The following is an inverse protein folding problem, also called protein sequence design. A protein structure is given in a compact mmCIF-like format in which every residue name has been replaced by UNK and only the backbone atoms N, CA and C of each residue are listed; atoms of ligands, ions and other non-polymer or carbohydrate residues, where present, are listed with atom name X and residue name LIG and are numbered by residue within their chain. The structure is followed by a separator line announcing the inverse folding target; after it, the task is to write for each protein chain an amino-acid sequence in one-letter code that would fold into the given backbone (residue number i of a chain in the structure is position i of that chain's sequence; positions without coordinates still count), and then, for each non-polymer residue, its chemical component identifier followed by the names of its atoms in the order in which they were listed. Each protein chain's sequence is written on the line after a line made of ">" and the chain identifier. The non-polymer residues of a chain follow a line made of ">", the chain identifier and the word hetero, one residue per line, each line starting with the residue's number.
data_IF_408198738747
#
_entry.id   IF_408198738747
#
_cell.length_a   1.000
_cell.length_b   1.000
_cell.length_c   1.000
_cell.angle_alpha   90.00
_cell.angle_beta   90.00
_cell.angle_gamma   90.00
#
_symmetry.space_group_name_H-M   'P 1'
#
loop_
_entity.id
_entity.type
_entity.pdbx_description
1 polymer ?
#
# COMPACT_ATOMS: atom_id res chain seq x y z
N UNK A 1 -20.10 73.73 20.15
CA UNK A 1 -19.95 72.17 20.80
C UNK A 1 -20.62 71.59 19.74
N UNK A 2 -19.81 71.15 18.50
CA UNK A 2 -20.01 70.09 17.34
C UNK A 2 -18.74 69.62 16.93
N UNK A 3 -17.70 70.66 16.73
CA UNK A 3 -16.85 70.57 16.30
C UNK A 3 -15.54 69.60 16.77
N UNK A 4 -15.49 69.80 18.22
CA UNK A 4 -14.35 69.45 19.25
C UNK A 4 -14.99 67.78 19.49
N UNK A 5 -15.81 66.99 19.10
CA UNK A 5 -16.06 65.79 19.35
C UNK A 5 -15.61 64.82 18.20
N UNK A 6 -15.98 65.00 16.98
CA UNK A 6 -15.43 64.64 16.39
C UNK A 6 -13.35 64.52 16.06
N UNK A 7 -12.99 65.47 16.61
CA UNK A 7 -11.57 65.45 16.62
C UNK A 7 -10.96 64.73 17.89
N UNK A 8 -11.60 64.49 18.79
CA UNK A 8 -11.53 63.58 20.05
C UNK A 8 -11.76 61.81 19.81
N UNK A 9 -12.44 61.88 18.90
CA UNK A 9 -13.17 60.64 18.44
C UNK A 9 -12.02 60.00 17.18
N UNK A 10 -11.26 60.75 16.61
CA UNK A 10 -10.27 60.69 15.69
C UNK A 10 -8.77 59.71 16.28
N UNK A 11 -8.73 60.72 17.20
CA UNK A 11 -7.57 60.17 18.02
C UNK A 11 -7.31 59.07 19.25
N UNK A 12 -8.88 58.49 19.53
CA UNK A 12 -9.06 56.99 20.35
C UNK A 12 -9.15 56.36 19.51
N UNK A 13 -9.06 56.07 18.31
CA UNK A 13 -8.64 55.09 17.65
C UNK A 13 -7.62 54.85 16.69
N UNK A 14 -6.33 55.44 16.73
CA UNK A 14 -5.16 55.50 17.06
C UNK A 14 -4.26 54.96 18.09
N UNK A 15 -4.75 55.10 19.19
CA UNK A 15 -3.76 53.87 20.09
C UNK A 15 -4.36 53.09 20.94
N UNK A 16 -5.03 52.41 19.89
CA UNK A 16 -5.51 50.69 19.88
C UNK A 16 -5.11 50.03 19.36
N UNK A 17 -3.87 50.28 18.43
CA UNK A 17 -2.86 49.52 17.05
C UNK A 17 -1.69 49.96 18.34
N UNK A 18 -1.18 49.61 19.51
CA UNK A 18 0.01 49.50 19.90
C UNK A 18 -0.02 48.96 21.47
N UNK A 19 -0.51 47.64 21.03
CA UNK A 19 -0.51 46.84 22.48
C UNK A 19 -0.79 45.56 21.92
N UNK A 20 0.40 44.67 21.90
CA UNK A 20 0.84 43.49 21.95
C UNK A 20 1.84 43.16 21.16
N UNK A 21 3.10 43.55 21.51
CA UNK A 21 4.70 42.93 21.56
C UNK A 21 4.37 42.04 22.25
N UNK A 22 3.96 40.91 22.69
CA UNK A 22 4.77 39.60 23.25
C UNK A 22 6.29 38.80 22.30
N UNK A 23 6.94 39.07 22.64
CA UNK A 23 8.07 38.46 21.82
C UNK A 23 7.79 36.66 22.51
N UNK A 24 7.96 35.62 21.49
CA UNK A 24 8.08 34.53 21.37
C UNK A 24 8.74 34.08 20.44
N UNK A 25 9.79 33.52 20.86
CA UNK A 25 11.04 33.05 20.18
C UNK A 25 10.76 31.40 19.98
N UNK A 26 10.32 30.87 18.74
CA UNK A 26 10.28 29.37 18.41
C UNK A 26 10.86 29.46 17.44
N UNK A 27 11.64 29.34 17.04
CA UNK A 27 12.76 28.40 16.45
C UNK A 27 12.21 27.18 15.78
N UNK A 28 11.28 26.75 14.67
CA UNK A 28 10.62 25.80 14.17
C UNK A 28 11.19 25.76 12.51
N UNK A 29 12.24 25.06 12.46
CA UNK A 29 12.32 23.79 11.64
C UNK A 29 11.18 23.17 10.93
N UNK A 30 10.49 23.72 9.99
CA UNK A 30 9.52 23.80 9.21
C UNK A 30 10.06 22.89 8.11
N UNK A 31 10.38 21.89 8.42
CA UNK A 31 10.74 20.56 7.65
C UNK A 31 8.65 20.18 7.73
N UNK A 32 8.21 20.43 6.36
CA UNK A 32 6.97 20.06 5.92
C UNK A 32 6.55 18.93 6.07
N UNK A 33 6.58 18.06 7.58
CA UNK A 33 6.20 16.92 7.82
C UNK A 33 4.63 16.89 6.89
N UNK A 34 4.63 16.63 5.83
CA UNK A 34 3.26 16.11 5.51
C UNK A 34 2.42 15.08 6.08
N UNK A 35 2.33 15.43 7.14
CA UNK A 35 1.25 13.91 8.00
C UNK A 35 -0.01 14.44 8.42
N UNK A 36 -0.69 14.73 7.60
CA UNK A 36 -2.13 15.08 7.94
C UNK A 36 -2.97 14.12 6.74
N UNK A 37 -3.34 12.95 6.26
CA UNK A 37 -4.31 12.03 6.43
C UNK A 37 -3.60 10.23 6.91
N UNK A 38 -4.14 10.29 8.15
CA UNK A 38 -3.85 9.26 8.78
C UNK A 38 -5.41 8.50 8.20
N UNK A 39 -5.50 8.56 6.79
CA UNK A 39 -6.14 7.24 6.51
C UNK A 39 -5.53 5.80 7.03
N UNK A 40 -5.57 5.01 7.61
CA UNK A 40 -5.09 3.96 7.97
C UNK A 40 -4.25 3.08 7.06
N UNK A 41 -3.20 3.24 6.85
CA UNK A 41 -2.21 2.33 5.55
C UNK A 41 -2.30 1.25 6.29
N UNK A 42 -2.99 0.28 5.57
CA UNK A 42 -2.97 -1.19 6.48
C UNK A 42 -1.46 -1.70 5.87
N UNK A 43 -0.83 -2.73 7.24
CA UNK A 43 0.27 -3.52 7.20
C UNK A 43 0.17 -4.45 5.56
N UNK A 44 1.33 -4.69 5.14
CA UNK A 44 1.29 -5.02 3.56
C UNK A 44 0.20 -6.70 3.53
N UNK A 45 0.94 -7.73 4.45
CA UNK A 45 0.28 -8.65 4.74
C UNK A 45 -1.32 -8.57 5.24
N UNK A 46 -1.48 -7.52 6.07
CA UNK A 46 -2.74 -7.25 6.11
C UNK A 46 -3.91 -6.82 4.88
N UNK A 47 -3.07 -5.47 3.69
CA UNK A 47 -3.59 -5.24 3.22
C UNK A 47 -3.60 -6.58 1.41
N UNK A 48 -3.15 -7.62 1.96
CA UNK A 48 -2.42 -8.37 0.57
C UNK A 48 -2.36 -9.80 1.83
N UNK A 49 -3.47 -11.00 2.35
CA UNK A 49 -3.40 -11.59 2.98
C UNK A 49 -3.29 -12.99 1.63
N UNK A 50 -2.00 -13.26 2.00
CA UNK A 50 -1.56 -14.42 0.92
C UNK A 50 -1.50 -15.28 1.81
N UNK A 51 -1.82 -16.58 0.85
CA UNK A 51 -1.23 -18.20 1.60
C UNK A 51 -1.86 -18.95 0.51
N UNK A 52 -1.20 -20.57 0.49
CA UNK A 52 -1.23 -21.61 -0.02
C UNK A 52 -1.57 -22.90 0.59
N UNK A 53 -1.76 -23.65 -0.03
CA UNK A 53 -2.16 -25.26 0.40
C UNK A 53 -2.25 -26.18 -0.99
N UNK A 54 -2.11 -27.57 -0.34
CA UNK A 54 -1.92 -28.55 -1.32
C UNK A 54 -3.04 -28.48 -2.02
N UNK A 55 -3.29 -29.23 -3.31
CA UNK A 55 -4.08 -29.81 -4.31
C UNK A 55 -3.55 -30.70 -4.93
N UNK A 56 -4.21 -31.94 -4.75
CA UNK A 56 -4.41 -32.73 -5.57
C UNK A 56 -2.49 -33.25 -5.36
N UNK A 57 -1.88 -32.99 -7.15
CA UNK A 57 -0.30 -32.92 -6.74
C UNK A 57 -0.18 -31.75 -7.60
N UNK A 58 -0.88 -30.83 -7.38
CA UNK A 58 -0.58 -29.01 -6.98
C UNK A 58 -0.41 -28.18 -5.97
N UNK A 59 0.12 -27.06 -6.22
CA UNK A 59 0.01 -26.23 -4.99
C UNK A 59 -0.98 -24.75 -5.42
N UNK A 60 -1.86 -24.87 -4.24
CA UNK A 60 -2.87 -23.53 -4.70
C UNK A 60 -2.14 -22.58 -4.27
N UNK A 61 -2.29 -21.25 -4.55
CA UNK A 61 -1.78 -19.75 -3.91
C UNK A 61 -3.12 -18.52 -4.24
N UNK A 62 -3.01 -18.35 -3.18
CA UNK A 62 -4.02 -17.17 -3.09
C UNK A 62 -3.65 -15.93 -2.11
N UNK A 63 -4.27 -14.65 -2.76
CA UNK A 63 -4.62 -13.45 -2.13
C UNK A 63 -5.71 -13.23 -1.95
N UNK A 64 -6.10 -12.66 -0.68
CA UNK A 64 -7.24 -12.15 -0.11
C UNK A 64 -6.84 -10.40 -0.23
N UNK A 65 -7.15 -9.61 -1.24
CA UNK A 65 -7.02 -8.19 -1.08
C UNK A 65 -8.16 -7.31 -0.32
N UNK A 66 -7.65 -6.63 -0.17
CA UNK A 66 -8.43 -6.14 0.77
C UNK A 66 -9.42 -5.04 0.11
N UNK A 67 -10.32 -4.64 0.77
CA UNK A 67 -11.34 -3.09 -0.49
C UNK A 67 -10.47 -1.91 -0.36
N UNK A 68 -10.39 -0.91 -1.73
CA UNK A 68 -9.69 -0.29 -1.81
C UNK A 68 -8.01 -0.50 -1.58
N UNK A 69 -7.60 -1.88 -1.91
CA UNK A 69 -6.21 -2.19 -2.27
C UNK A 69 -6.28 -2.86 -3.67
N UNK A 70 -5.16 -3.16 -4.45
CA UNK A 70 -5.03 -3.80 -5.56
C UNK A 70 -4.07 -4.14 -5.31
N UNK A 71 -3.49 -5.50 -6.15
CA UNK A 71 -2.23 -5.88 -6.64
C UNK A 71 -2.09 -5.63 -8.33
N UNK A 72 -1.07 -5.13 -8.94
CA UNK A 72 -0.42 -5.19 -10.29
C UNK A 72 -0.20 -6.54 -11.04
N UNK A 73 -1.51 -6.86 -12.14
CA UNK A 73 -1.38 -8.01 -12.39
C UNK A 73 -0.29 -8.22 -13.13
N UNK A 74 0.74 -7.53 -13.73
CA UNK A 74 1.77 -8.10 -14.23
C UNK A 74 2.92 -7.71 -13.45
N UNK A 75 2.98 -7.71 -12.02
CA UNK A 75 3.99 -8.11 -11.29
C UNK A 75 3.93 -8.75 -10.31
N UNK A 76 2.54 -9.83 -10.99
CA UNK A 76 3.27 -11.19 -10.21
C UNK A 76 3.50 -12.25 -10.70
N UNK A 77 4.82 -12.35 -10.16
CA UNK A 77 5.55 -13.32 -10.74
C UNK A 77 5.85 -14.81 -9.80
N UNK A 78 6.35 -15.66 -10.36
CA UNK A 78 6.43 -16.64 -9.71
C UNK A 78 7.71 -17.34 -10.48
N UNK A 79 9.06 -17.96 -9.35
CA UNK A 79 10.17 -18.60 -10.17
C UNK A 79 10.11 -20.02 -8.77
N UNK A 80 10.48 -20.79 -9.47
CA UNK A 80 11.42 -21.97 -9.32
C UNK A 80 12.54 -22.09 -10.38
N UNK A 81 13.60 -22.59 -8.59
CA UNK A 81 15.00 -22.40 -8.81
C UNK A 81 15.45 -21.01 -9.78
N UNK A 82 14.98 -19.93 -9.54
CA UNK A 82 15.65 -18.75 -10.33
C UNK A 82 14.79 -19.07 -11.47
N UNK A 83 14.06 -19.43 -12.19
CA UNK A 83 13.45 -19.54 -13.56
C UNK A 83 11.94 -18.82 -13.25
N UNK A 84 11.56 -18.08 -14.08
CA UNK A 84 10.04 -17.58 -14.13
C UNK A 84 9.32 -18.96 -14.69
N UNK A 85 8.47 -18.98 -14.19
CA UNK A 85 7.12 -19.61 -14.16
C UNK A 85 5.87 -19.16 -15.00
N UNK A 86 5.68 -19.96 -16.10
CA UNK A 86 4.93 -19.22 -17.05
C UNK A 86 3.13 -19.37 -16.60
N UNK A 87 2.68 -18.47 -15.88
CA UNK A 87 1.64 -18.93 -14.87
C UNK A 87 0.12 -17.81 -15.57
N UNK A 88 -0.81 -18.79 -16.18
CA UNK A 88 -2.41 -17.72 -16.76
C UNK A 88 -2.82 -16.98 -15.18
N UNK A 89 -2.18 -15.92 -15.17
CA UNK A 89 -3.27 -15.45 -14.04
C UNK A 89 -4.26 -14.63 -14.54
N UNK A 90 -5.45 -14.32 -13.85
CA UNK A 90 -6.79 -13.90 -13.92
C UNK A 90 -6.97 -12.70 -15.23
N UNK A 91 -7.94 -12.13 -16.02
CA UNK A 91 -7.82 -11.30 -17.05
C UNK A 91 -7.79 -10.13 -16.31
N UNK A 92 -7.90 -9.85 -15.13
CA UNK A 92 -7.90 -8.27 -14.25
C UNK A 92 -8.72 -6.93 -14.82
N UNK A 93 -8.33 -6.33 -13.93
CA UNK A 93 -9.53 -4.81 -14.57
C UNK A 93 -8.25 -3.69 -15.07
N UNK A 94 -8.80 -2.55 -16.09
CA UNK A 94 -7.60 -1.80 -16.73
C UNK A 94 -8.01 -0.64 -15.25
N UNK A 95 -6.54 0.05 -14.85
CA UNK A 95 -6.58 0.81 -14.09
C UNK A 95 -5.73 2.28 -14.66
N UNK A 96 -6.47 3.38 -14.33
CA UNK A 96 -4.97 4.40 -14.98
C UNK A 96 -4.15 4.93 -13.40
N UNK A 97 -3.16 4.62 -13.52
CA UNK A 97 -1.81 4.69 -12.25
C UNK A 97 -1.37 6.18 -13.03
N UNK A 98 -0.73 6.90 -12.05
CA UNK A 98 -0.16 8.31 -12.08
C UNK A 98 1.16 7.52 -12.68
N UNK A 99 1.66 6.88 -12.46
CA UNK A 99 3.49 6.31 -12.24
C UNK A 99 3.28 5.96 -13.78
N UNK A 100 2.21 4.50 -13.52
CA UNK A 100 2.52 3.30 -14.71
C UNK A 100 1.98 3.67 -15.56
N UNK A 101 0.68 4.68 -15.88
CA UNK A 101 -0.18 4.66 -16.88
C UNK A 101 -1.09 3.74 -16.93
N UNK A 102 -2.08 3.12 -17.77
CA UNK A 102 -2.61 2.64 -18.13
C UNK A 102 -2.13 0.66 -17.80
N UNK A 103 -2.58 0.34 -16.68
CA UNK A 103 -2.05 -0.80 -16.16
C UNK A 103 -3.57 -2.23 -15.66
N UNK A 104 -3.46 -3.16 -16.02
CA UNK A 104 -4.33 -4.32 -15.57
C UNK A 104 -4.36 -4.48 -13.90
N UNK A 105 -5.25 -4.35 -13.47
CA UNK A 105 -5.16 -4.68 -11.84
C UNK A 105 -5.89 -5.80 -11.11
N UNK A 106 -5.57 -6.80 -9.97
CA UNK A 106 -6.25 -7.43 -9.23
C UNK A 106 -6.96 -7.32 -8.55
N UNK A 107 -8.02 -7.52 -7.58
CA UNK A 107 -8.89 -6.82 -6.60
C UNK A 107 -9.53 -8.28 -5.79
N UNK A 108 -9.94 -8.91 -4.65
CA UNK A 108 -10.90 -9.64 -4.07
C UNK A 108 -9.92 -10.63 -3.97
N UNK A 109 -10.41 -11.89 -4.17
CA UNK A 109 -9.48 -12.95 -4.27
C UNK A 109 -9.23 -13.48 -5.56
N UNK A 110 -7.64 -13.68 -5.33
CA UNK A 110 -7.22 -14.28 -6.16
C UNK A 110 -6.99 -15.63 -6.04
N UNK A 111 -6.62 -16.68 -6.75
CA UNK A 111 -6.44 -17.99 -7.09
C UNK A 111 -5.56 -18.26 -7.92
N UNK A 112 -4.74 -18.46 -7.68
CA UNK A 112 -3.99 -19.75 -8.97
C UNK A 112 -3.53 -20.98 -8.15
N UNK A 113 -3.34 -21.74 -9.30
CA UNK A 113 -2.93 -23.54 -9.69
C UNK A 113 -1.95 -23.27 -10.28
N UNK A 114 -0.45 -24.28 -9.60
CA UNK A 114 0.73 -24.56 -10.46
C UNK A 114 0.93 -26.02 -9.78
N UNK A 115 1.56 -26.92 -10.61
CA UNK A 115 2.39 -28.03 -10.18
C UNK A 115 3.73 -27.61 -9.36
N UNK A 116 3.82 -28.60 -8.55
CA UNK A 116 5.17 -28.62 -7.74
C UNK A 116 5.56 -29.54 -7.44
N UNK A 117 6.95 -30.26 -7.43
CA UNK A 117 7.05 -31.49 -6.85
C UNK A 117 7.11 -31.45 -5.49
N UNK A 118 7.07 -32.63 -4.98
CA UNK A 118 7.43 -32.35 -3.64
C UNK A 118 8.88 -32.17 -3.09
N UNK A 119 9.45 -31.36 -1.98
CA UNK A 119 10.15 -30.96 -1.49
C UNK A 119 10.83 -29.92 -1.95
N UNK A 120 10.54 -29.39 -2.90
CA UNK A 120 10.60 -28.10 -4.27
C UNK A 120 10.24 -26.91 -3.47
N UNK A 121 10.54 -25.71 -3.79
CA UNK A 121 9.99 -24.43 -3.74
C UNK A 121 9.91 -23.51 -5.09
N UNK A 122 8.84 -22.36 -4.42
CA UNK A 122 8.19 -21.56 -5.37
C UNK A 122 8.97 -20.11 -4.76
N UNK A 123 9.56 -19.28 -5.37
CA UNK A 123 9.44 -17.87 -5.07
C UNK A 123 8.28 -17.08 -6.13
N UNK A 124 7.82 -16.77 -4.70
CA UNK A 124 6.25 -15.64 -5.56
C UNK A 124 6.47 -14.20 -4.96
N UNK A 125 6.62 -13.78 -6.15
CA UNK A 125 6.69 -11.91 -6.11
C UNK A 125 5.19 -10.91 -6.74
N UNK A 126 4.95 -10.45 -6.09
CA UNK A 126 3.84 -9.22 -6.42
C UNK A 126 4.22 -8.10 -5.56
N UNK A 127 3.72 -7.10 -6.46
CA UNK A 127 3.42 -5.45 -5.74
C UNK A 127 1.77 -5.38 -5.92
N UNK A 128 1.62 -4.30 -4.45
CA UNK A 128 0.05 -3.52 -4.88
C UNK A 128 0.47 -2.12 -4.20
N UNK A 129 -0.89 -1.62 -4.67
CA UNK A 129 -1.24 -0.34 -4.27
C UNK A 129 -2.69 -0.32 -3.34
N UNK A 130 -2.76 0.91 -2.24
CA UNK A 130 -3.73 1.27 -1.79
C UNK A 130 -4.22 2.22 -3.00
N UNK A 131 -5.31 2.10 -3.05
CA UNK A 131 -6.46 3.54 -3.79
C UNK A 131 -5.66 5.03 -3.44
N UNK A 132 -6.04 5.00 -2.29
CA UNK A 132 -5.47 6.04 -2.22
C UNK A 132 -3.33 6.97 -2.17
N UNK A 133 -3.19 5.74 -3.18
CA UNK A 133 -2.03 6.43 -3.86
C UNK A 133 -0.33 6.33 -2.95
N UNK A 134 -0.76 5.15 -2.18
CA UNK A 134 0.33 4.56 -1.29
C UNK A 134 0.88 3.38 -2.23
N UNK A 135 1.74 3.27 -2.64
CA UNK A 135 2.24 1.39 -3.41
C UNK A 135 3.18 1.20 -2.40
N UNK A 136 3.03 0.10 -2.24
CA UNK A 136 3.96 -1.09 -1.46
C UNK A 136 5.10 -1.71 -2.07
N UNK A 137 6.27 -1.64 -1.89
CA UNK A 137 7.74 -2.08 -2.47
C UNK A 137 7.22 -3.88 -3.13
N UNK A 138 7.87 -3.69 -3.97
CA UNK A 138 8.07 -5.43 -4.50
C UNK A 138 7.76 -6.04 -3.22
N UNK A 139 7.10 -7.45 -3.24
CA UNK A 139 6.60 -8.36 -1.38
C UNK A 139 7.17 -9.78 -2.93
N UNK A 140 8.17 -10.56 -1.26
CA UNK A 140 8.74 -12.10 -1.96
C UNK A 140 8.13 -12.74 -0.89
N UNK A 141 7.43 -13.72 -1.01
CA UNK A 141 7.04 -15.29 -0.40
C UNK A 141 7.73 -16.39 -1.12
N UNK A 142 7.95 -17.48 -0.12
CA UNK A 142 8.49 -18.55 -0.75
C UNK A 142 7.62 -19.69 0.00
N UNK A 143 6.80 -20.54 -1.51
CA UNK A 143 5.94 -21.66 -0.86
C UNK A 143 6.75 -23.01 -1.29
N UNK A 144 6.73 -23.98 -0.47
CA UNK A 144 7.12 -25.08 -0.13
C UNK A 144 6.33 -26.10 -0.36
N UNK A 145 6.75 -27.07 -1.10
CA UNK A 145 5.62 -28.12 -1.03
C UNK A 145 5.99 -29.38 -0.45
N UNK A 146 5.76 -29.94 0.88
CA UNK A 146 5.63 -30.97 1.59
C UNK A 146 6.91 -32.16 1.16
N UNK A 147 7.94 -32.74 1.95
CA UNK A 147 8.67 -33.99 1.37
C UNK A 147 7.22 -35.42 1.32
N UNK A 148 7.13 -35.99 0.10
CA UNK A 148 6.67 -36.85 0.11
C UNK A 148 7.73 -37.94 1.56
N UNK A 149 7.14 -38.22 2.76
CA UNK A 149 7.95 -39.65 3.65
C UNK A 149 7.41 -40.63 3.07
N UNK A 150 8.93 -41.03 2.56
CA UNK A 150 8.87 -42.84 2.29
C UNK A 150 8.50 -43.70 3.77
N UNK A 151 7.30 -44.12 3.02
CA UNK A 151 6.95 -45.30 4.18
C UNK A 151 8.13 -46.27 4.66
N UNK A 152 8.71 -46.38 5.26
CA UNK A 152 9.62 -47.79 5.38
C UNK A 152 8.76 -48.81 5.65
N UNK A 153 8.84 -49.84 4.42
CA UNK A 153 8.50 -50.81 4.20
C UNK A 153 8.82 -51.84 5.58
N UNK A 154 7.44 -52.25 6.21
CA UNK A 154 7.71 -52.93 7.66
C UNK A 154 7.88 -54.45 6.83
#
# INVERSE_FOLDING_TARGET
>A
MKQTLKSFLLFMLILLSWSCRAELVIDTQIGRDSFEQESLILPVDEAFRFGSYLEGAGIKMFWQVMPGYFLYRDKIEIFHDGKAQGIQLPPGVFRQDEIFGRVKVLDGLIELQTFLPPGQELEVRYQGCAAQGFCYPPQKKHVTSPKVAKNPKK
#
